data_IF_721259786128
#
_entry.id   IF_721259786128
#
_cell.length_a   1.000
_cell.length_b   1.000
_cell.length_c   1.000
_cell.angle_alpha   90.00
_cell.angle_beta   90.00
_cell.angle_gamma   90.00
#
_symmetry.space_group_name_H-M   'P 1'
#
loop_
_entity.id
_entity.type
_entity.pdbx_description
1 polymer ?
#
# COMPACT_ATOMS: atom_id res chain seq x y z
N UNK A 1 16.04 14.39 40.41
CA UNK A 1 16.55 13.42 40.44
C UNK A 1 16.39 12.13 39.30
N UNK A 2 17.29 12.37 38.62
CA UNK A 2 16.96 11.59 37.16
C UNK A 2 18.26 10.59 37.53
N UNK A 3 18.23 9.51 37.74
CA UNK A 3 19.67 8.58 38.20
C UNK A 3 19.69 7.74 36.92
N UNK A 4 20.78 8.59 36.18
CA UNK A 4 20.87 7.48 34.71
C UNK A 4 22.21 7.03 35.18
N UNK A 5 21.48 5.87 34.92
CA UNK A 5 22.36 4.26 35.34
C UNK A 5 22.18 4.05 34.20
N UNK A 6 23.79 4.19 33.48
CA UNK A 6 24.62 3.72 32.16
C UNK A 6 24.70 2.06 32.96
N UNK A 7 23.32 1.61 32.25
CA UNK A 7 23.80 0.02 32.67
C UNK A 7 24.01 -0.04 30.50
N UNK A 8 25.13 -0.63 30.60
CA UNK A 8 25.85 -0.59 29.47
C UNK A 8 25.63 -2.36 28.74
N UNK A 9 24.43 -3.13 29.51
CA UNK A 9 24.11 -4.23 29.21
C UNK A 9 23.01 -3.64 28.00
N UNK A 10 23.33 -4.24 26.27
CA UNK A 10 21.96 -3.96 25.46
C UNK A 10 20.96 -4.38 26.12
N UNK A 11 19.92 -3.89 26.30
CA UNK A 11 18.63 -4.54 26.89
C UNK A 11 17.83 -5.69 26.13
N UNK A 12 18.57 -5.58 24.56
CA UNK A 12 17.75 -6.51 23.94
C UNK A 12 19.20 -8.14 24.09
N UNK A 13 20.33 -7.78 24.60
CA UNK A 13 20.87 -9.16 24.89
C UNK A 13 20.40 -9.47 26.25
N UNK A 14 19.86 -8.73 27.47
CA UNK A 14 19.62 -9.14 28.73
C UNK A 14 18.20 -9.85 28.44
N UNK A 15 17.00 -8.93 27.37
CA UNK A 15 15.79 -9.98 26.97
C UNK A 15 16.14 -11.33 26.40
N UNK A 16 17.49 -11.27 25.83
CA UNK A 16 17.39 -12.55 25.05
C UNK A 16 17.71 -13.37 26.27
N UNK A 17 18.80 -13.87 26.95
CA UNK A 17 19.29 -13.95 28.24
C UNK A 17 18.07 -14.13 28.86
N UNK A 18 17.23 -13.77 29.32
CA UNK A 18 15.90 -13.93 29.96
C UNK A 18 15.46 -14.82 29.35
N UNK A 19 15.11 -14.81 27.89
CA UNK A 19 14.02 -15.69 27.23
C UNK A 19 15.15 -16.73 26.89
N UNK A 20 16.56 -16.97 26.94
CA UNK A 20 17.05 -18.14 26.88
C UNK A 20 16.73 -18.73 28.41
N UNK A 21 17.22 -18.02 29.75
CA UNK A 21 16.48 -19.17 30.79
C UNK A 21 15.26 -19.31 30.99
N UNK A 22 14.25 -18.90 30.64
CA UNK A 22 12.99 -19.51 30.56
C UNK A 22 12.74 -20.52 30.19
N UNK A 23 13.66 -20.41 28.67
CA UNK A 23 13.41 -22.02 28.18
C UNK A 23 14.19 -23.43 29.24
N UNK A 24 15.59 -22.64 29.21
CA UNK A 24 16.29 -23.82 30.30
C UNK A 24 15.48 -24.18 31.22
N UNK A 25 14.83 -23.75 32.01
CA UNK A 25 14.07 -24.00 33.29
C UNK A 25 12.89 -25.00 32.96
N UNK A 26 12.46 -24.53 31.63
CA UNK A 26 11.32 -25.48 30.69
C UNK A 26 11.97 -26.82 30.83
N UNK A 27 13.02 -27.07 30.15
CA UNK A 27 13.21 -28.26 29.01
C UNK A 27 14.57 -28.84 30.13
N UNK A 28 14.97 -28.77 31.50
CA UNK A 28 15.89 -29.31 32.31
C UNK A 28 15.86 -30.60 32.51
N UNK A 29 16.02 -31.42 31.98
CA UNK A 29 15.91 -33.00 32.20
C UNK A 29 15.85 -33.39 33.25
N UNK A 30 14.68 -33.97 34.24
CA UNK A 30 14.67 -34.38 35.54
C UNK A 30 15.77 -35.10 35.86
N UNK A 31 16.95 -34.63 36.18
CA UNK A 31 18.13 -36.05 36.88
C UNK A 31 17.55 -36.89 37.85
N UNK A 32 17.53 -38.36 37.68
CA UNK A 32 16.71 -39.35 38.19
C UNK A 32 17.14 -39.34 40.10
N UNK A 33 17.99 -38.23 40.56
CA UNK A 33 18.47 -37.66 41.81
C UNK A 33 16.92 -36.41 42.35
N UNK A 34 15.67 -37.16 42.61
CA UNK A 34 14.54 -36.23 43.23
C UNK A 34 14.89 -34.96 43.38
N UNK A 35 14.75 -34.20 42.03
CA UNK A 35 14.92 -32.62 42.60
C UNK A 35 13.69 -32.33 42.70
N UNK A 36 13.49 -31.56 43.81
CA UNK A 36 12.01 -31.36 44.18
C UNK A 36 11.26 -30.30 43.84
N UNK A 37 10.20 -30.59 42.77
CA UNK A 37 8.85 -30.03 42.18
C UNK A 37 8.97 -28.34 42.76
N UNK A 38 9.22 -28.32 43.39
CA UNK A 38 8.48 -27.03 44.42
C UNK A 38 9.51 -26.12 43.76
N UNK A 39 11.13 -26.47 43.88
CA UNK A 39 12.16 -25.79 43.38
C UNK A 39 12.27 -25.30 41.50
N UNK A 40 11.81 -26.87 40.97
CA UNK A 40 11.91 -26.09 39.76
C UNK A 40 10.83 -25.58 38.99
N UNK A 41 9.12 -25.67 39.77
CA UNK A 41 8.24 -24.48 39.78
C UNK A 41 8.77 -23.08 40.25
N UNK A 42 9.36 -23.22 41.21
CA UNK A 42 10.25 -21.63 41.59
C UNK A 42 10.98 -21.12 40.90
N UNK A 43 11.96 -21.65 39.96
CA UNK A 43 12.71 -21.29 38.92
C UNK A 43 12.02 -20.85 37.66
N UNK A 44 11.15 -21.41 37.26
CA UNK A 44 10.11 -21.37 36.06
C UNK A 44 9.54 -19.68 36.64
N UNK A 45 8.95 -19.65 37.54
CA UNK A 45 7.98 -18.56 37.49
C UNK A 45 9.24 -17.33 38.35
N UNK A 46 10.38 -17.56 38.44
CA UNK A 46 11.43 -16.42 38.58
C UNK A 46 11.89 -16.01 37.64
N UNK A 47 11.99 -16.59 36.50
CA UNK A 47 12.52 -16.50 35.08
C UNK A 47 11.65 -15.82 34.15
N UNK A 48 9.97 -16.44 34.23
CA UNK A 48 9.34 -15.84 33.68
C UNK A 48 9.25 -14.21 33.69
N UNK A 49 8.98 -14.40 35.19
CA UNK A 49 8.67 -12.29 35.89
C UNK A 49 10.17 -12.43 35.37
N UNK A 50 11.25 -12.14 35.20
CA UNK A 50 12.08 -11.39 34.89
C UNK A 50 12.34 -11.15 33.46
N UNK A 51 11.78 -12.20 32.80
CA UNK A 51 11.53 -11.73 31.27
C UNK A 51 10.43 -11.23 30.84
N UNK A 52 9.42 -11.22 31.64
CA UNK A 52 7.79 -10.62 31.29
C UNK A 52 8.34 -8.55 31.71
N UNK A 53 9.06 -8.67 32.85
CA UNK A 53 9.47 -7.25 33.11
C UNK A 53 10.76 -7.09 31.89
N UNK A 54 11.81 -7.44 31.56
CA UNK A 54 12.83 -6.81 30.67
C UNK A 54 11.46 -6.36 29.35
N UNK A 55 10.61 -7.48 28.68
CA UNK A 55 9.66 -7.17 27.92
C UNK A 55 9.42 -6.16 27.73
N UNK A 56 8.60 -5.65 29.14
CA UNK A 56 8.03 -4.38 29.46
C UNK A 56 9.10 -3.15 29.49
N UNK A 57 10.32 -3.26 30.14
CA UNK A 57 11.63 -2.70 29.92
C UNK A 57 11.90 -2.10 28.45
N UNK A 58 11.43 -2.92 27.49
CA UNK A 58 11.86 -2.50 26.04
C UNK A 58 10.54 -2.19 24.75
N UNK A 59 9.18 -2.54 25.24
CA UNK A 59 8.46 -1.87 25.20
C UNK A 59 8.27 -0.32 25.55
N UNK A 60 8.53 0.25 27.05
CA UNK A 60 8.74 1.23 27.20
C UNK A 60 9.96 2.09 26.55
N UNK A 61 11.19 1.46 26.36
CA UNK A 61 12.38 2.27 25.60
C UNK A 61 12.08 2.50 24.29
N UNK A 62 11.20 1.88 23.68
CA UNK A 62 11.19 1.73 21.88
C UNK A 62 9.95 2.87 21.97
N UNK A 63 9.07 3.21 23.19
CA UNK A 63 8.35 3.96 23.26
C UNK A 63 8.32 5.59 23.63
N UNK A 64 9.27 5.42 24.20
CA UNK A 64 10.28 6.67 24.53
C UNK A 64 10.83 7.30 23.51
N UNK A 65 11.66 6.15 22.59
CA UNK A 65 12.42 6.32 21.19
C UNK A 65 11.47 7.22 20.17
N UNK A 66 10.24 6.41 20.44
CA UNK A 66 9.22 6.77 18.85
C UNK A 66 8.47 8.06 19.32
N UNK A 67 8.42 8.01 20.53
CA UNK A 67 7.87 9.95 20.96
C UNK A 67 9.11 11.03 20.63
N UNK A 68 10.27 10.68 21.15
CA UNK A 68 11.46 11.81 21.00
C UNK A 68 11.66 12.18 19.29
N UNK A 69 11.19 11.07 18.82
CA UNK A 69 11.63 11.10 17.25
C UNK A 69 10.45 11.72 16.74
N UNK A 70 9.15 11.41 16.91
CA UNK A 70 8.03 12.15 16.86
C UNK A 70 8.28 13.91 16.91
N UNK A 71 8.31 14.00 18.04
CA UNK A 71 8.84 15.46 18.57
C UNK A 71 10.14 16.38 17.93
N UNK A 72 11.15 15.17 17.40
CA UNK A 72 12.58 15.91 16.91
C UNK A 72 12.84 15.55 15.83
N UNK A 73 12.12 14.94 14.95
CA UNK A 73 12.28 14.40 14.04
C UNK A 73 11.39 14.46 13.27
N UNK A 74 10.22 15.16 13.06
CA UNK A 74 8.56 14.99 12.28
C UNK A 74 8.91 15.17 10.91
N UNK A 75 9.93 15.54 10.42
CA UNK A 75 10.65 15.55 8.97
C UNK A 75 10.49 14.29 8.32
N UNK A 76 11.36 13.53 9.34
CA UNK A 76 11.83 12.44 9.09
C UNK A 76 11.05 11.10 8.97
N UNK A 77 9.68 11.32 9.67
CA UNK A 77 8.83 10.09 9.22
C UNK A 77 8.24 10.53 8.43
N UNK A 78 7.11 11.94 8.09
CA UNK A 78 6.92 12.54 6.96
C UNK A 78 7.58 11.86 5.37
N UNK A 79 8.74 11.60 5.55
CA UNK A 79 9.47 11.15 4.74
C UNK A 79 9.61 9.83 3.82
N UNK A 80 9.70 9.10 5.50
CA UNK A 80 9.35 7.86 5.22
C UNK A 80 7.76 7.21 4.79
N UNK A 81 7.02 7.93 5.34
CA UNK A 81 5.25 8.10 4.66
C UNK A 81 5.38 8.52 2.97
N UNK A 82 6.00 9.60 3.19
CA UNK A 82 5.82 9.94 1.26
C UNK A 82 6.13 8.78 0.79
N UNK A 83 7.85 7.95 1.25
CA UNK A 83 8.34 7.16 0.09
C UNK A 83 7.14 5.80 0.30
N UNK A 84 6.50 5.71 1.37
CA UNK A 84 5.87 4.54 0.95
C UNK A 84 4.85 4.76 0.00
N UNK A 85 4.06 5.96 0.15
CA UNK A 85 2.97 6.48 -0.77
C UNK A 85 3.18 6.83 -2.07
N UNK A 86 4.56 6.95 -2.26
CA UNK A 86 5.20 6.80 -4.17
C UNK A 86 5.21 5.25 -4.17
N UNK A 87 6.02 4.46 -3.25
CA UNK A 87 5.92 2.93 -3.97
C UNK A 87 4.19 2.78 -4.21
N UNK A 88 3.45 2.84 -3.06
CA UNK A 88 2.63 2.41 -3.56
C UNK A 88 1.52 2.97 -4.65
N UNK A 89 1.68 4.16 -5.24
CA UNK A 89 1.04 5.01 -6.23
C UNK A 89 1.71 4.47 -7.33
N UNK A 90 3.19 4.08 -7.58
CA UNK A 90 3.77 3.42 -8.76
C UNK A 90 3.37 1.95 -9.04
N UNK A 91 2.96 1.35 -8.16
CA UNK A 91 2.48 -0.07 -7.79
C UNK A 91 1.12 -0.40 -8.58
N UNK A 92 0.40 1.26 -8.09
CA UNK A 92 -1.09 1.00 -8.42
C UNK A 92 -1.33 1.24 -9.93
N UNK A 93 0.03 2.43 -10.27
CA UNK A 93 -0.03 3.00 -11.60
C UNK A 93 0.30 1.74 -12.88
N UNK A 94 1.11 1.08 -12.10
CA UNK A 94 1.65 -0.56 -13.11
C UNK A 94 0.58 -1.15 -13.37
N UNK A 95 -0.41 -1.60 -12.07
CA UNK A 95 -1.44 -2.43 -11.83
C UNK A 95 -2.68 -1.71 -13.36
N UNK A 96 -2.91 -0.49 -13.17
CA UNK A 96 -3.62 -0.19 -13.97
C UNK A 96 -3.05 -0.12 -15.61
N UNK A 97 -1.88 0.13 -15.74
CA UNK A 97 -1.20 -0.38 -16.73
C UNK A 97 -1.48 -1.45 -17.63
N UNK A 98 -1.60 -2.42 -16.96
CA UNK A 98 -1.33 -4.13 -17.20
C UNK A 98 -2.95 -4.29 -17.25
N UNK A 99 -3.94 -3.62 -16.85
CA UNK A 99 -5.50 -3.10 -17.25
C UNK A 99 -5.67 -2.76 -18.40
N UNK A 100 -5.28 -2.03 -18.75
CA UNK A 100 -5.60 -1.52 -20.14
C UNK A 100 -5.09 -1.95 -21.19
N UNK A 101 -3.52 -2.43 -20.86
CA UNK A 101 -3.09 -4.03 -22.17
C UNK A 101 -4.27 -4.99 -22.00
N UNK A 102 -4.66 -5.55 -20.97
CA UNK A 102 -5.68 -6.33 -21.28
C UNK A 102 -7.58 -6.14 -22.16
N UNK A 103 -7.71 -4.60 -21.49
CA UNK A 103 -8.91 -4.07 -22.38
C UNK A 103 -8.37 -3.93 -23.73
N UNK A 104 -7.25 -3.56 -24.15
CA UNK A 104 -6.77 -3.33 -25.63
C UNK A 104 -6.68 -4.66 -26.54
N UNK A 105 -6.10 -5.76 -25.65
CA UNK A 105 -6.48 -6.85 -26.49
C UNK A 105 -7.25 -7.37 -26.68
N UNK A 106 -8.40 -7.32 -25.91
CA UNK A 106 -9.94 -7.90 -26.30
C UNK A 106 -10.28 -6.93 -27.20
N UNK A 107 -10.41 -5.78 -27.15
CA UNK A 107 -11.06 -4.67 -28.16
C UNK A 107 -10.40 -5.34 -29.69
N UNK A 108 -8.96 -5.87 -29.66
CA UNK A 108 -8.75 -6.36 -31.06
C UNK A 108 -9.65 -7.49 -31.55
N UNK A 109 -9.18 -8.50 -30.24
CA UNK A 109 -9.96 -9.80 -30.49
C UNK A 109 -11.49 -9.28 -31.20
N UNK A 110 -12.20 -9.02 -30.03
CA UNK A 110 -13.66 -8.35 -30.69
C UNK A 110 -13.76 -7.62 -32.43
N UNK A 111 -12.09 -6.92 -32.40
CA UNK A 111 -12.48 -6.37 -33.98
C UNK A 111 -12.34 -7.15 -35.09
N UNK A 112 -11.28 -8.44 -34.64
CA UNK A 112 -11.09 -9.39 -36.07
C UNK A 112 -12.17 -10.28 -36.06
N UNK A 113 -13.15 -10.71 -34.99
CA UNK A 113 -14.40 -11.37 -34.81
C UNK A 113 -15.70 -10.45 -35.49
N UNK A 114 -15.67 -9.37 -35.66
CA UNK A 114 -16.15 -8.35 -36.65
C UNK A 114 -16.16 -8.48 -37.87
N UNK A 115 -14.98 -8.94 -38.06
CA UNK A 115 -14.29 -8.15 -39.42
C UNK A 115 -14.58 -10.21 -40.51
N UNK A 116 -14.74 -11.33 -39.60
CA UNK A 116 -14.55 -12.46 -39.78
C UNK A 116 -16.08 -12.93 -40.13
N UNK A 117 -17.13 -11.93 -39.90
CA UNK A 117 -18.28 -11.81 -39.63
C UNK A 117 -19.00 -10.94 -40.97
N UNK A 118 -18.17 -10.16 -41.54
CA UNK A 118 -18.42 -9.38 -42.68
C UNK A 118 -19.51 -10.77 -43.70
N UNK A 119 -20.39 -10.86 -44.13
CA UNK A 119 -21.37 -11.69 -45.17
C UNK A 119 -20.33 -11.69 -45.99
N UNK A 120 -19.85 -12.96 -47.04
CA UNK A 120 -18.95 -12.85 -47.93
C UNK A 120 -20.78 -12.72 -48.80
N UNK A 121 -20.51 -11.72 -49.84
CA UNK A 121 -21.37 -10.69 -50.57
C UNK A 121 -22.27 -11.83 -51.44
N UNK A 122 -23.35 -11.88 -50.91
CA UNK A 122 -24.59 -12.81 -51.29
C UNK A 122 -24.63 -12.18 -52.69
N UNK A 123 -24.05 -13.26 -53.81
CA UNK A 123 -24.47 -13.28 -55.48
C UNK A 123 -25.86 -12.41 -55.67
N UNK A 124 -25.83 -11.54 -56.75
CA UNK A 124 -26.79 -11.23 -57.14
C UNK A 124 -27.71 -11.86 -57.47
N UNK A 125 -29.44 -12.15 -57.21
CA UNK A 125 -30.30 -12.83 -57.23
C UNK A 125 -30.87 -11.50 -58.60
N UNK A 126 -31.49 -12.33 -59.53
CA UNK A 126 -32.39 -11.28 -60.88
C UNK A 126 -33.56 -10.77 -60.01
N UNK A 127 -33.98 -9.51 -61.36
CA UNK A 127 -34.86 -8.49 -60.75
C UNK A 127 -36.29 -8.90 -60.44
N UNK A 128 -36.51 -10.14 -60.57
CA UNK A 128 -38.14 -10.55 -61.15
C UNK A 128 -39.26 -10.53 -60.07
N UNK A 129 -38.49 -10.44 -58.96
CA UNK A 129 -39.70 -10.61 -57.65
C UNK A 129 -40.07 -9.69 -56.51
N UNK A 130 -40.07 -8.77 -57.10
CA UNK A 130 -40.46 -7.00 -56.27
C UNK A 130 -41.70 -6.61 -56.46
N UNK A 131 -42.58 -7.64 -57.06
CA UNK A 131 -43.84 -7.02 -57.48
C UNK A 131 -44.65 -7.79 -57.10
N UNK A 132 -44.87 -7.49 -55.00
CA UNK A 132 -46.56 -8.08 -54.54
C UNK A 132 -46.14 -7.12 -53.09
N UNK A 133 -46.12 -5.96 -53.45
CA UNK A 133 -46.35 -5.69 -51.63
C UNK A 133 -45.52 -4.04 -51.25
N UNK A 134 -46.44 -3.10 -51.17
CA UNK A 134 -47.50 -2.33 -50.73
C UNK A 134 -46.98 -1.85 -49.58
N UNK A 135 -47.52 -0.08 -50.05
CA UNK A 135 -47.38 0.89 -48.83
C UNK A 135 -46.88 2.23 -48.75
N UNK A 136 -47.41 2.77 -49.08
CA UNK A 136 -46.58 4.27 -49.54
C UNK A 136 -45.85 5.07 -47.97
N UNK A 137 -44.91 5.90 -48.34
CA UNK A 137 -43.79 6.50 -47.99
C UNK A 137 -44.55 7.56 -46.57
N UNK A 138 -43.66 7.22 -45.21
CA UNK A 138 -43.96 8.14 -44.03
C UNK A 138 -42.52 8.71 -43.50
N UNK A 139 -42.24 9.98 -43.38
CA UNK A 139 -41.06 10.42 -42.67
C UNK A 139 -41.18 10.65 -41.23
N UNK A 140 -40.75 9.77 -40.59
CA UNK A 140 -41.31 9.33 -38.62
C UNK A 140 -39.53 9.56 -38.66
N UNK A 141 -39.21 10.70 -38.39
CA UNK A 141 -37.80 10.79 -37.61
C UNK A 141 -37.56 11.34 -36.31
N UNK A 142 -37.95 10.64 -35.38
CA UNK A 142 -38.20 11.29 -33.77
C UNK A 142 -37.67 10.02 -32.43
N UNK A 143 -35.87 10.60 -32.45
CA UNK A 143 -35.38 10.13 -31.48
C UNK A 143 -35.53 9.22 -30.34
N UNK A 144 -34.78 8.32 -29.58
CA UNK A 144 -34.85 7.59 -28.61
C UNK A 144 -33.37 8.47 -27.59
N UNK A 145 -34.51 8.68 -26.60
CA UNK A 145 -34.76 9.86 -25.25
C UNK A 145 -34.23 8.30 -24.09
N UNK A 146 -33.09 8.61 -23.42
CA UNK A 146 -33.38 8.39 -22.52
C UNK A 146 -32.17 7.62 -21.86
N UNK A 147 -30.43 7.92 -21.70
CA UNK A 147 -29.36 6.75 -21.24
C UNK A 147 -28.82 8.37 -20.42
N UNK A 148 -28.59 8.01 -19.40
CA UNK A 148 -28.27 9.47 -18.38
C UNK A 148 -26.56 9.44 -18.74
N UNK A 149 -26.49 10.69 -18.85
CA UNK A 149 -24.68 11.12 -18.80
C UNK A 149 -24.40 10.62 -17.00
N UNK A 150 -22.92 10.38 -17.55
CA UNK A 150 -21.96 10.02 -16.55
C UNK A 150 -21.48 11.60 -15.98
N UNK A 151 -22.02 12.23 -15.21
CA UNK A 151 -21.18 13.64 -14.64
C UNK A 151 -19.86 13.21 -14.76
N UNK A 152 -18.95 13.74 -15.39
CA UNK A 152 -17.85 13.82 -15.25
C UNK A 152 -16.94 14.86 -14.50
N UNK A 153 -16.87 14.53 -13.01
CA UNK A 153 -15.96 15.05 -12.30
C UNK A 153 -14.38 15.04 -12.76
N UNK A 154 -14.01 16.13 -13.54
CA UNK A 154 -12.78 16.31 -13.76
C UNK A 154 -11.71 15.90 -12.44
N UNK A 155 -11.14 14.63 -12.97
CA UNK A 155 -9.48 14.20 -11.87
C UNK A 155 -8.38 15.28 -12.48
N UNK A 156 -7.94 15.60 -11.22
CA UNK A 156 -6.57 16.50 -11.56
C UNK A 156 -5.54 15.28 -12.24
N UNK A 157 -5.02 16.25 -12.85
CA UNK A 157 -4.12 15.42 -14.19
C UNK A 157 -2.29 15.46 -13.19
N UNK A 158 -1.83 14.75 -13.35
CA UNK A 158 -0.70 14.44 -12.98
C UNK A 158 0.28 15.46 -12.93
N UNK A 159 -0.01 16.01 -13.91
CA UNK A 159 1.10 17.32 -13.99
C UNK A 159 0.68 18.38 -12.67
N UNK A 160 -0.86 18.73 -12.12
CA UNK A 160 -1.04 19.19 -11.25
C UNK A 160 -0.72 18.94 -9.53
N UNK A 161 -0.67 17.62 -9.91
CA UNK A 161 0.01 17.41 -8.26
C UNK A 161 1.72 17.75 -8.09
N UNK A 162 2.39 17.01 -9.48
CA UNK A 162 4.15 17.61 -9.36
C UNK A 162 4.08 18.93 -9.40
N UNK A 163 3.09 19.94 -9.67
CA UNK A 163 3.00 21.47 -9.50
C UNK A 163 2.88 22.08 -8.33
N UNK A 164 1.70 21.04 -7.40
CA UNK A 164 1.31 21.40 -5.94
C UNK A 164 2.14 20.55 -5.02
N UNK A 165 3.47 20.05 -5.38
CA UNK A 165 4.61 19.46 -4.74
C UNK A 165 5.57 19.62 -4.53
N UNK A 166 6.15 20.49 -5.61
CA UNK A 166 6.84 21.69 -6.07
C UNK A 166 6.50 23.03 -5.01
N UNK A 167 5.72 23.37 -5.36
CA UNK A 167 5.14 24.45 -4.23
C UNK A 167 5.08 24.53 -2.78
N UNK A 168 5.10 23.43 -2.28
CA UNK A 168 5.00 22.63 -0.96
C UNK A 168 6.55 22.53 -0.43
N UNK A 169 7.56 21.91 -1.23
CA UNK A 169 8.84 21.74 -0.79
C UNK A 169 9.40 23.53 -0.85
N UNK A 170 9.16 24.71 -1.53
CA UNK A 170 9.39 25.52 -1.69
C UNK A 170 8.97 26.47 -0.40
N UNK A 171 7.88 26.17 0.65
CA UNK A 171 7.53 26.56 1.45
C UNK A 171 8.35 25.69 2.66
N UNK A 172 8.54 24.71 2.88
CA UNK A 172 9.41 24.04 3.97
C UNK A 172 10.80 23.88 3.77
N UNK A 173 11.28 24.13 2.72
CA UNK A 173 13.07 24.21 2.44
C UNK A 173 13.24 25.55 1.88
N UNK A 174 13.32 26.72 2.20
CA UNK A 174 13.42 27.89 1.38
C UNK A 174 15.16 27.84 1.17
N UNK A 175 15.05 27.70 -0.22
CA UNK A 175 16.52 27.48 -0.33
C UNK A 175 17.72 28.47 -0.61
N UNK A 176 18.39 28.67 0.54
CA UNK A 176 19.18 30.02 0.81
C UNK A 176 20.22 30.01 -0.72
N UNK A 177 19.86 31.03 -1.72
CA UNK A 177 20.26 31.49 -2.41
C UNK A 177 21.74 32.10 -1.72
N UNK A 178 22.95 31.11 -2.25
CA UNK A 178 24.20 31.70 -1.99
C UNK A 178 24.72 33.21 -2.94
N UNK A 179 24.23 34.33 -2.66
CA UNK A 179 24.50 35.31 -3.45
C UNK A 179 23.87 36.65 -3.20
N UNK A 180 23.66 37.22 -2.07
CA UNK A 180 23.47 38.34 -1.94
C UNK A 180 24.79 39.19 -0.52
N UNK A 181 25.77 38.89 -0.81
CA UNK A 181 26.88 40.08 -0.04
C UNK A 181 26.91 40.99 -1.03
N UNK A 182 26.61 42.33 -0.93
CA UNK A 182 26.81 43.60 -1.70
C UNK A 182 25.78 44.72 -1.18
N UNK A 183 26.65 45.85 -0.92
CA UNK A 183 25.91 46.55 -0.44
C UNK A 183 25.32 47.22 0.59
#
# INVERSE_FOLDING_TARGET
MASSSNVNGNLVDELEEAFQSCIHALTKEESATGIDKDEIKLEVDQTTLKFIDLARQMEAFFLQKRFLLSALKPDLLLKEENFDLRQEIARKDELIRKHYEKIESWKNLLSDQQNYNKPMQAHPVPPEMRSMAGGAPGPGGMMPGGMGMPMQVPSPTVAQWNQSSDLLEDYLCPRVTPGSAGC
#
